data_IF_070564756500
#
_entry.id   IF_070564756500
#
_cell.length_a   1.000
_cell.length_b   1.000
_cell.length_c   1.000
_cell.angle_alpha   90.00
_cell.angle_beta   90.00
_cell.angle_gamma   90.00
#
_symmetry.space_group_name_H-M   'P 1'
#
loop_
_entity.id
_entity.type
_entity.pdbx_description
1 polymer ?
#
# COMPACT_ATOMS: atom_id res chain seq x y z
N UNK A 1 9.56 -7.90 6.50
CA UNK A 1 8.53 -8.83 6.84
C UNK A 1 8.90 -10.49 6.50
N UNK A 2 8.67 -10.84 7.48
CA UNK A 2 9.22 -12.27 7.75
C UNK A 2 8.63 -13.25 6.64
N UNK A 3 9.16 -14.15 6.10
CA UNK A 3 8.89 -15.27 5.52
C UNK A 3 8.31 -15.12 3.93
N UNK A 4 8.34 -13.49 3.53
CA UNK A 4 8.08 -13.02 1.92
C UNK A 4 9.33 -13.58 1.20
N UNK A 5 8.74 -14.51 0.05
CA UNK A 5 9.53 -15.22 -1.07
C UNK A 5 9.70 -14.11 -1.70
N UNK A 6 9.46 -13.17 -2.44
CA UNK A 6 9.66 -12.20 -3.73
C UNK A 6 8.59 -10.98 -3.00
N UNK A 7 9.02 -10.10 -3.67
CA UNK A 7 8.58 -8.79 -3.40
C UNK A 7 8.29 -7.56 -4.67
N UNK A 8 7.50 -7.19 -5.50
CA UNK A 8 7.68 -6.45 -6.32
C UNK A 8 6.97 -5.02 -5.94
N UNK A 9 7.41 -3.92 -6.90
CA UNK A 9 6.94 -2.66 -7.15
C UNK A 9 6.70 -1.92 -8.63
N UNK A 10 5.74 -1.58 -8.95
CA UNK A 10 5.47 -1.21 -10.31
C UNK A 10 3.44 -0.27 -10.29
N UNK A 11 4.01 0.47 -11.51
CA UNK A 11 2.81 1.31 -11.91
C UNK A 11 1.81 0.48 -12.59
N UNK A 12 0.74 0.61 -12.35
CA UNK A 12 -0.82 0.25 -12.79
C UNK A 12 -1.55 1.23 -12.93
N UNK A 13 -1.87 1.38 -14.17
CA UNK A 13 -3.05 2.21 -14.70
C UNK A 13 -4.29 2.17 -13.43
N UNK A 14 -4.61 3.44 -13.40
CA UNK A 14 -6.12 3.38 -12.73
C UNK A 14 -7.50 3.44 -13.80
N UNK A 15 -8.46 3.66 -13.72
CA UNK A 15 -10.09 3.33 -14.59
C UNK A 15 -9.74 5.21 -14.99
N UNK A 16 -9.03 5.48 -14.47
CA UNK A 16 -8.85 7.17 -15.57
C UNK A 16 -7.35 7.56 -15.80
N UNK A 17 -6.49 6.27 -16.46
CA UNK A 17 -5.53 6.08 -16.71
C UNK A 17 -4.38 6.99 -16.22
N UNK A 18 -4.40 6.91 -15.21
CA UNK A 18 -3.67 7.97 -14.10
C UNK A 18 -2.62 6.26 -13.24
N UNK A 19 -1.25 6.44 -13.56
CA UNK A 19 -0.86 5.56 -12.91
C UNK A 19 -0.73 5.69 -11.32
N UNK A 20 -0.92 4.42 -10.46
CA UNK A 20 -0.70 4.39 -9.36
C UNK A 20 0.27 3.52 -9.07
N UNK A 21 1.31 3.84 -7.54
CA UNK A 21 2.02 2.88 -7.28
C UNK A 21 2.01 1.56 -6.19
N UNK A 22 2.06 0.26 -6.82
CA UNK A 22 1.89 -0.45 -6.18
C UNK A 22 3.06 -1.46 -5.47
N UNK A 23 2.41 -2.09 -4.43
CA UNK A 23 3.57 -3.21 -3.69
C UNK A 23 2.85 -4.22 -3.71
N UNK A 24 3.29 -5.31 -3.99
CA UNK A 24 2.98 -6.90 -3.80
C UNK A 24 3.98 -8.02 -3.35
N UNK A 25 3.51 -8.29 -2.23
CA UNK A 25 4.34 -9.68 -1.61
C UNK A 25 4.15 -10.49 -1.52
N UNK A 26 4.20 -11.75 -1.76
CA UNK A 26 4.40 -13.22 -2.22
C UNK A 26 5.06 -14.19 -0.97
N UNK A 27 4.04 -14.88 -0.93
CA UNK A 27 4.22 -16.08 0.42
C UNK A 27 4.34 -17.11 -0.58
N UNK A 28 4.82 -18.49 0.15
CA UNK A 28 4.63 -19.83 0.21
C UNK A 28 3.22 -20.51 -0.08
N UNK A 29 2.36 -19.91 0.33
CA UNK A 29 0.87 -20.26 0.75
C UNK A 29 0.21 -18.94 1.64
N UNK A 30 -1.39 -19.13 0.82
CA UNK A 30 -2.60 -18.40 1.52
C UNK A 30 -2.16 -18.30 2.85
N UNK A 31 -2.11 -19.47 3.81
CA UNK A 31 -2.08 -19.50 5.28
C UNK A 31 -0.25 -18.81 5.68
N UNK A 32 0.69 -19.08 4.77
CA UNK A 32 1.76 -18.19 5.29
C UNK A 32 1.69 -16.58 5.02
N UNK A 33 0.77 -16.40 4.50
CA UNK A 33 0.65 -14.72 3.93
C UNK A 33 -0.44 -13.83 5.02
N UNK A 34 -1.25 -15.01 5.58
CA UNK A 34 -2.02 -14.36 7.13
C UNK A 34 -1.42 -14.21 7.86
N UNK A 35 -0.74 -15.97 8.20
CA UNK A 35 0.16 -15.59 9.94
C UNK A 35 1.55 -15.25 9.65
N UNK A 36 2.66 -14.60 8.47
CA UNK A 36 3.04 -13.82 8.53
C UNK A 36 3.37 -12.51 7.80
N UNK A 37 1.72 -12.34 7.48
CA UNK A 37 2.03 -11.19 6.38
C UNK A 37 1.45 -9.75 7.27
N UNK A 38 0.12 -10.64 7.56
CA UNK A 38 -1.03 -9.93 8.05
C UNK A 38 -1.05 -8.55 8.86
N UNK A 39 -0.07 -9.04 9.88
CA UNK A 39 0.26 -8.08 10.98
C UNK A 39 1.11 -6.93 10.72
N UNK A 40 1.46 -7.28 9.46
CA UNK A 40 2.59 -6.30 9.68
C UNK A 40 1.98 -5.41 8.11
N UNK A 41 1.14 -6.04 7.16
CA UNK A 41 -0.05 -5.21 6.09
C UNK A 41 -1.00 -3.97 6.87
N UNK A 42 -0.99 -4.65 7.98
CA UNK A 42 -2.38 -3.56 8.98
C UNK A 42 -1.23 -2.58 9.49
N UNK A 43 -0.10 -2.99 9.66
CA UNK A 43 0.86 -1.71 10.93
C UNK A 43 0.84 -0.77 9.61
N UNK A 44 1.37 -0.84 8.15
CA UNK A 44 1.30 -0.05 7.65
C UNK A 44 0.12 0.61 6.11
N UNK A 45 -0.84 0.20 6.67
CA UNK A 45 -2.13 0.11 5.86
C UNK A 45 -3.19 0.65 6.64
N UNK A 46 -3.50 1.94 5.95
CA UNK A 46 -5.22 2.66 6.16
C UNK A 46 -4.61 4.49 6.61
N UNK A 47 -5.79 4.77 7.14
CA UNK A 47 -5.75 6.35 7.80
C UNK A 47 -4.56 6.48 8.34
N UNK A 48 -3.74 5.50 9.83
CA UNK A 48 -3.09 5.75 10.87
C UNK A 48 -2.40 4.99 10.29
N UNK A 49 -2.02 4.32 8.79
CA UNK A 49 -1.11 3.35 8.69
C UNK A 49 0.82 4.14 8.92
N UNK A 50 1.28 3.25 9.56
CA UNK A 50 2.69 3.71 10.13
C UNK A 50 3.93 3.96 8.76
N UNK A 51 4.04 4.59 9.14
CA UNK A 51 5.26 5.98 7.58
C UNK A 51 6.56 5.36 8.80
N UNK A 52 6.58 6.14 9.92
CA UNK A 52 7.88 5.98 10.80
C UNK A 52 8.54 5.22 11.32
N UNK A 53 10.06 5.14 11.64
CA UNK A 53 11.28 4.23 11.97
C UNK A 53 10.50 3.85 13.31
N UNK A 54 9.64 4.37 13.87
CA UNK A 54 9.49 4.18 15.04
C UNK A 54 8.29 3.49 15.73
N UNK A 55 7.12 2.98 14.35
CA UNK A 55 5.53 2.58 14.87
C UNK A 55 6.11 1.67 14.07
N UNK A 56 7.17 1.24 12.76
CA UNK A 56 7.20 0.29 11.93
C UNK A 56 7.55 -0.69 12.32
N UNK A 57 7.08 -1.97 11.80
CA UNK A 57 7.09 -3.64 12.30
C UNK A 57 8.85 -4.00 11.00
N UNK A 58 8.83 -3.01 10.10
CA UNK A 58 9.73 -3.05 9.04
C UNK A 58 10.26 -2.27 8.84
N UNK A 59 11.91 -1.86 8.51
CA UNK A 59 12.50 -0.56 7.97
C UNK A 59 12.84 -0.27 6.69
N UNK A 60 12.73 -1.48 5.59
CA UNK A 60 12.99 -1.89 4.59
C UNK A 60 12.18 -0.50 3.67
N UNK A 61 12.37 -0.09 2.60
CA UNK A 61 11.66 0.56 1.27
C UNK A 61 10.38 1.77 2.13
N UNK A 62 10.67 1.97 3.90
CA UNK A 62 9.79 3.12 4.40
C UNK A 62 9.15 4.39 3.67
N UNK A 63 10.38 4.70 3.01
CA UNK A 63 10.01 6.23 2.45
C UNK A 63 9.32 5.88 1.03
N UNK A 64 8.87 4.75 0.40
CA UNK A 64 8.13 4.38 -0.37
C UNK A 64 6.62 4.04 -0.18
N UNK A 65 6.53 3.85 1.36
CA UNK A 65 5.22 3.62 1.91
C UNK A 65 4.57 5.23 2.61
N UNK A 66 5.00 6.40 1.69
CA UNK A 66 4.07 7.34 1.88
C UNK A 66 4.15 8.23 0.76
N UNK A 67 3.05 9.21 0.81
CA UNK A 67 2.59 10.03 -0.35
C UNK A 67 2.72 11.42 0.18
N UNK A 68 2.64 12.53 -0.47
CA UNK A 68 2.38 13.40 -0.28
C UNK A 68 0.77 14.05 0.06
N UNK A 69 0.15 14.79 1.28
CA UNK A 69 -1.05 14.77 1.06
C UNK A 69 -1.16 16.59 0.66
N UNK A 70 -1.33 16.65 -0.49
CA UNK A 70 -1.68 18.26 -0.93
C UNK A 70 -2.71 19.00 -0.17
N UNK A 71 -2.83 19.83 0.81
CA UNK A 71 -3.22 20.50 1.54
C UNK A 71 -4.68 21.08 0.50
N UNK A 72 -6.41 20.91 0.54
CA UNK A 72 -7.05 21.24 -0.68
C UNK A 72 -7.20 22.88 -0.95
N UNK A 73 -6.66 23.35 0.45
CA UNK A 73 -6.42 24.79 0.20
C UNK A 73 -5.16 25.51 0.21
N UNK A 74 -4.57 25.27 -0.05
CA UNK A 74 -3.07 26.07 -0.57
C UNK A 74 -3.00 26.33 -2.06
N UNK A 75 -3.90 27.79 -2.40
CA UNK A 75 -3.64 28.24 -3.84
C UNK A 75 -2.28 28.60 -3.90
N UNK A 76 -1.44 28.22 -4.66
CA UNK A 76 -0.31 29.05 -4.77
C UNK A 76 0.67 28.12 -4.08
N UNK A 77 1.90 27.40 -4.98
CA UNK A 77 2.57 26.45 -4.12
C UNK A 77 3.43 26.97 -2.74
N UNK A 78 3.48 26.27 -2.35
CA UNK A 78 4.63 25.97 -0.90
C UNK A 78 4.34 25.75 0.78
N UNK A 79 3.32 24.65 0.21
CA UNK A 79 2.80 24.15 1.68
C UNK A 79 4.02 22.48 1.90
N UNK A 80 4.86 22.43 2.65
CA UNK A 80 5.46 21.45 2.63
C UNK A 80 4.25 19.96 3.40
N UNK A 81 3.88 19.62 2.29
CA UNK A 81 2.99 18.54 2.05
C UNK A 81 2.99 17.54 3.48
N UNK A 82 2.06 17.10 3.77
CA UNK A 82 2.30 15.97 4.91
C UNK A 82 2.43 14.62 4.63
N UNK A 83 3.20 14.11 5.27
CA UNK A 83 3.32 12.63 5.00
C UNK A 83 2.30 11.41 5.73
N UNK A 84 1.86 10.60 4.43
CA UNK A 84 0.76 10.19 4.97
C UNK A 84 0.52 9.10 4.27
N UNK A 85 0.44 7.87 4.73
CA UNK A 85 0.63 6.17 3.96
C UNK A 85 0.04 6.01 2.72
N UNK A 86 0.67 5.96 2.14
CA UNK A 86 0.58 5.42 0.51
C UNK A 86 -0.51 4.75 0.69
N UNK A 87 -0.64 3.53 1.48
CA UNK A 87 -1.72 2.50 1.71
C UNK A 87 -2.88 2.62 1.63
N UNK A 88 -3.97 2.40 1.58
CA UNK A 88 -5.52 3.02 2.55
C UNK A 88 -5.97 1.58 2.66
N UNK A 89 -5.21 1.10 1.95
CA UNK A 89 -6.22 -0.89 2.13
C UNK A 89 -5.03 -1.60 1.90
N UNK A 90 -5.38 -3.04 2.33
CA UNK A 90 -4.33 -4.15 1.40
C UNK A 90 -5.24 -5.07 1.49
N UNK A 91 -5.07 -5.86 0.41
CA UNK A 91 -5.86 -7.47 0.41
C UNK A 91 -4.96 -8.82 0.51
N UNK A 92 -5.20 -9.75 0.67
CA UNK A 92 -4.61 -11.17 0.31
C UNK A 92 -5.53 -12.38 0.03
N UNK A 93 -4.79 -11.88 -1.42
CA UNK A 93 -5.52 -13.10 -2.39
C UNK A 93 -4.23 -14.33 -3.16
N UNK A 94 -4.50 -15.38 -2.70
CA UNK A 94 -4.04 -16.89 -2.87
C UNK A 94 -2.97 -16.83 -2.17
N UNK A 95 -1.49 -16.75 -2.48
CA UNK A 95 -0.21 -16.80 -2.04
C UNK A 95 0.35 -14.95 -1.66
N UNK A 96 -0.20 -14.28 -2.02
CA UNK A 96 -0.04 -12.99 -1.66
C UNK A 96 -0.31 -11.81 -1.15
N UNK A 97 0.18 -10.80 -0.65
CA UNK A 97 -0.47 -9.66 0.12
C UNK A 97 -0.02 -8.70 -0.94
N UNK A 98 -1.56 -7.84 -1.54
CA UNK A 98 -1.36 -6.50 -2.40
C UNK A 98 -1.55 -5.25 -1.48
N UNK A 99 -0.66 -4.64 -1.72
CA UNK A 99 -0.99 -3.24 -0.82
C UNK A 99 -1.73 -1.72 -1.39
N UNK A 100 -2.56 -1.45 -1.16
CA UNK A 100 -3.66 -0.51 -1.96
C UNK A 100 -3.65 0.91 -1.97
N UNK A 101 -2.76 1.61 -3.13
CA UNK A 101 -2.74 2.64 -3.19
C UNK A 101 -4.03 3.46 -3.26
N UNK A 102 -4.69 4.73 -2.35
CA UNK A 102 -5.34 5.54 -2.47
C UNK A 102 -5.41 6.60 -1.71
N UNK A 103 -6.18 7.71 -1.48
CA UNK A 103 -6.88 8.86 -0.14
C UNK A 103 -7.44 8.39 1.13
N UNK A 104 -8.00 7.46 0.56
CA UNK A 104 -8.88 6.77 1.96
C UNK A 104 -9.00 4.93 1.35
N UNK A 105 -9.96 4.38 2.48
CA UNK A 105 -9.81 2.92 1.96
C UNK A 105 -10.91 2.72 0.75
N UNK A 106 -12.01 3.54 0.85
CA UNK A 106 -12.76 3.07 -0.53
C UNK A 106 -11.78 3.22 -2.06
N UNK A 107 -11.38 4.09 -2.26
CA UNK A 107 -10.47 4.31 -3.13
C UNK A 107 -9.66 3.44 -3.57
N UNK A 108 -8.50 2.99 -2.13
CA UNK A 108 -7.59 1.92 -3.00
C UNK A 108 -8.62 0.71 -2.53
N UNK A 109 -9.09 0.15 -2.11
CA UNK A 109 -9.70 -0.89 -2.45
C UNK A 109 -10.56 -1.37 -4.06
N UNK A 110 -10.81 -0.05 -4.48
CA UNK A 110 -11.21 0.00 -5.77
C UNK A 110 -10.11 -0.22 -6.57
N UNK A 111 -8.52 0.14 -6.12
CA UNK A 111 -7.61 0.28 -7.04
C UNK A 111 -6.93 -1.15 -6.92
N UNK A 112 -7.04 -2.09 -5.92
CA UNK A 112 -6.32 -3.42 -6.08
C UNK A 112 -7.71 -4.06 -6.44
N UNK A 113 -9.02 -3.99 -6.63
CA UNK A 113 -9.92 -4.90 -7.33
C UNK A 113 -9.87 -4.81 -8.86
N UNK A 114 -8.59 -3.46 -9.76
CA UNK A 114 -8.24 -3.39 -10.57
C UNK A 114 -7.64 -4.90 -11.06
N UNK A 115 -6.44 -4.39 -9.95
CA UNK A 115 -5.47 -5.80 -10.48
C UNK A 115 -6.34 -7.12 -9.89
N UNK A 116 -6.90 -7.49 -9.19
CA UNK A 116 -7.16 -8.78 -8.86
C UNK A 116 -8.25 -8.93 -9.51
N UNK A 117 -8.76 -8.38 -10.61
CA UNK A 117 -9.94 -8.69 -11.87
C UNK A 117 -8.20 -9.17 -12.47
N UNK A 118 -7.28 -8.88 -12.68
CA UNK A 118 -6.57 -9.24 -13.99
C UNK A 118 -5.87 -10.96 -13.83
N UNK A 119 -6.31 -11.73 -12.28
CA UNK A 119 -6.13 -13.02 -11.96
C UNK A 119 -7.62 -13.52 -12.64
N UNK A 120 -8.41 -13.05 -12.98
CA UNK A 120 -9.50 -14.06 -13.11
C UNK A 120 -9.37 -14.39 -15.13
#
# INVERSE_FOLDING_TARGET
MPNVISAYYGFIKNDQGEPNDYEIRFYDSHKSAVEYGEQYAENISGEDGCIKKQCSFFLENLKHRQKISEPSNVAGGAGNGIPIPKYQAYIIYGNFILFCPGYNEDEALKSCTIIAKSFE
#
